data_IF_389889429437
#
_entry.id   IF_389889429437
#
_cell.length_a   1.000
_cell.length_b   1.000
_cell.length_c   1.000
_cell.angle_alpha   90.00
_cell.angle_beta   90.00
_cell.angle_gamma   90.00
#
_symmetry.space_group_name_H-M   'P 1'
#
loop_
_entity.id
_entity.type
_entity.pdbx_description
1 polymer ?
#
# COMPACT_ATOMS: atom_id res chain seq x y z
N UNK A 1 -9.66 -18.14 10.62
CA UNK A 1 -8.77 -19.20 9.72
C UNK A 1 -9.59 -20.35 9.11
N UNK A 2 -10.18 -20.72 7.85
CA UNK A 2 -11.12 -21.89 8.02
C UNK A 2 -10.14 -22.34 6.97
N UNK A 3 -10.07 -23.82 7.92
CA UNK A 3 -8.79 -25.06 7.23
C UNK A 3 -9.53 -25.56 6.10
N UNK A 4 -7.73 -26.11 5.70
CA UNK A 4 -8.07 -26.71 4.08
C UNK A 4 -9.09 -27.78 3.93
N UNK A 5 -9.68 -27.94 4.61
CA UNK A 5 -10.94 -29.18 4.82
C UNK A 5 -12.16 -28.43 4.51
N UNK A 6 -12.60 -27.26 4.67
CA UNK A 6 -13.85 -26.17 4.32
C UNK A 6 -14.35 -27.00 3.26
N UNK A 7 -13.23 -26.51 2.30
CA UNK A 7 -13.54 -26.45 0.92
C UNK A 7 -13.53 -27.63 0.12
N UNK A 8 -12.72 -29.15 0.57
CA UNK A 8 -13.42 -30.55 0.26
C UNK A 8 -14.66 -30.88 1.17
N UNK A 9 -15.14 -30.51 2.14
CA UNK A 9 -16.61 -30.70 2.17
C UNK A 9 -17.51 -30.46 1.61
N UNK A 10 -17.31 -28.83 1.09
CA UNK A 10 -18.26 -28.56 0.79
C UNK A 10 -18.29 -28.37 -1.55
N UNK A 11 -17.36 -28.83 -2.09
CA UNK A 11 -16.82 -28.61 -2.95
C UNK A 11 -16.38 -30.21 -3.91
N UNK A 12 -16.35 -31.74 -2.76
CA UNK A 12 -15.30 -32.39 -3.01
C UNK A 12 -13.78 -32.73 -3.26
N UNK A 13 -13.12 -33.66 -3.70
CA UNK A 13 -11.51 -33.29 -3.68
C UNK A 13 -11.51 -32.79 -5.22
N UNK A 14 -10.41 -32.75 -5.68
CA UNK A 14 -10.08 -32.64 -7.79
C UNK A 14 -10.81 -33.70 -8.10
N UNK A 15 -10.83 -35.12 -7.74
CA UNK A 15 -11.49 -36.14 -8.70
C UNK A 15 -12.65 -36.15 -8.60
N UNK A 16 -13.76 -35.19 -7.28
CA UNK A 16 -15.35 -35.06 -7.25
C UNK A 16 -15.66 -33.69 -8.39
N UNK A 17 -14.11 -33.23 -9.24
CA UNK A 17 -15.13 -32.26 -9.98
C UNK A 17 -14.82 -33.19 -11.59
N UNK A 18 -15.96 -33.50 -11.63
CA UNK A 18 -15.86 -34.05 -12.96
C UNK A 18 -14.84 -33.69 -14.27
N UNK A 19 -14.84 -34.45 -15.49
CA UNK A 19 -14.02 -33.63 -16.71
C UNK A 19 -14.36 -32.18 -16.54
N UNK A 20 -13.71 -31.26 -17.09
CA UNK A 20 -13.75 -30.13 -17.26
C UNK A 20 -14.69 -29.87 -18.51
N UNK A 21 -16.10 -29.88 -18.43
CA UNK A 21 -16.77 -30.04 -19.56
C UNK A 21 -17.07 -28.41 -19.99
N UNK A 22 -16.92 -27.55 -21.26
CA UNK A 22 -17.42 -26.61 -21.52
C UNK A 22 -18.86 -26.79 -21.88
N UNK A 23 -19.24 -26.23 -20.57
CA UNK A 23 -20.67 -25.44 -20.79
C UNK A 23 -21.96 -26.83 -20.76
N UNK A 24 -22.57 -26.85 -19.34
CA UNK A 24 -24.00 -27.43 -19.54
C UNK A 24 -24.51 -26.95 -20.20
N UNK A 25 -25.51 -28.10 -20.47
CA UNK A 25 -25.80 -28.21 -22.32
C UNK A 25 -27.44 -27.38 -22.27
N UNK A 26 -26.84 -25.83 -21.77
CA UNK A 26 -28.41 -24.77 -21.75
C UNK A 26 -27.77 -23.71 -22.71
N UNK A 27 -26.84 -23.86 -22.36
CA UNK A 27 -26.28 -23.12 -23.46
C UNK A 27 -26.80 -22.57 -24.71
N UNK A 28 -26.85 -21.56 -25.20
CA UNK A 28 -27.51 -21.26 -26.47
C UNK A 28 -25.88 -21.49 -27.28
N UNK A 29 -25.84 -21.86 -28.19
CA UNK A 29 -24.44 -21.56 -29.39
C UNK A 29 -24.28 -20.70 -30.39
N UNK A 30 -23.73 -19.82 -29.94
CA UNK A 30 -23.62 -18.53 -30.40
C UNK A 30 -23.22 -18.38 -32.16
N UNK A 31 -24.30 -17.53 -32.89
CA UNK A 31 -24.71 -17.88 -33.99
C UNK A 31 -23.40 -17.20 -34.94
N UNK A 32 -23.16 -17.06 -35.85
CA UNK A 32 -21.62 -16.83 -36.55
C UNK A 32 -21.51 -15.28 -36.29
N UNK A 33 -22.90 -14.70 -36.17
CA UNK A 33 -22.68 -13.43 -36.34
C UNK A 33 -22.56 -12.56 -34.84
N UNK A 34 -22.58 -13.58 -34.03
CA UNK A 34 -22.60 -12.73 -32.56
C UNK A 34 -21.35 -13.52 -32.43
N UNK A 35 -20.82 -14.41 -32.39
CA UNK A 35 -19.38 -14.66 -32.90
C UNK A 35 -18.44 -13.38 -33.46
N UNK A 36 -18.94 -13.23 -35.05
CA UNK A 36 -17.77 -12.31 -35.31
C UNK A 36 -18.21 -10.51 -34.83
N UNK A 37 -19.31 -10.08 -33.74
CA UNK A 37 -19.55 -9.22 -32.69
C UNK A 37 -18.20 -9.66 -31.91
N UNK A 38 -18.29 -10.44 -31.16
CA UNK A 38 -17.31 -10.42 -30.31
C UNK A 38 -15.98 -10.55 -30.59
N UNK A 39 -15.67 -10.97 -31.75
CA UNK A 39 -13.99 -10.65 -32.39
C UNK A 39 -14.03 -9.11 -32.48
N UNK A 40 -14.98 -8.56 -32.88
CA UNK A 40 -14.64 -6.88 -33.45
C UNK A 40 -14.43 -6.27 -32.06
N UNK A 41 -15.39 -6.88 -31.11
CA UNK A 41 -15.67 -5.94 -29.98
C UNK A 41 -13.94 -6.01 -28.96
N UNK A 42 -13.49 -7.21 -29.06
CA UNK A 42 -12.08 -7.85 -28.58
C UNK A 42 -10.88 -7.22 -29.37
N UNK A 43 -11.12 -6.91 -30.69
CA UNK A 43 -9.99 -6.21 -31.39
C UNK A 43 -10.26 -4.82 -30.91
N UNK A 44 -11.32 -4.03 -30.76
CA UNK A 44 -11.54 -2.82 -30.17
C UNK A 44 -10.79 -2.54 -29.07
N UNK A 45 -11.19 -3.12 -28.16
CA UNK A 45 -10.64 -3.10 -26.63
C UNK A 45 -8.95 -3.07 -26.69
N UNK A 46 -8.39 -4.25 -27.28
CA UNK A 46 -7.06 -4.92 -27.21
C UNK A 46 -6.37 -3.50 -28.27
N UNK A 47 -7.05 -2.99 -29.11
CA UNK A 47 -6.47 -1.22 -29.87
C UNK A 47 -6.45 -0.12 -28.73
N UNK A 48 -8.01 0.08 -27.64
CA UNK A 48 -7.69 1.04 -26.95
C UNK A 48 -6.54 0.14 -25.80
N UNK A 49 -6.34 -0.38 -25.23
CA UNK A 49 -5.34 -0.49 -24.45
C UNK A 49 -3.81 -0.62 -24.85
N UNK A 50 -3.87 -1.05 -26.31
CA UNK A 50 -2.33 -0.44 -26.44
C UNK A 50 -2.15 0.85 -26.93
N UNK A 51 -3.07 1.80 -27.44
CA UNK A 51 -3.10 3.06 -27.25
C UNK A 51 -3.19 3.77 -25.70
N UNK A 52 -3.57 3.56 -24.53
CA UNK A 52 -3.07 3.85 -23.45
C UNK A 52 -2.11 3.02 -23.25
N UNK A 53 -1.41 2.18 -23.31
CA UNK A 53 -0.01 1.42 -22.71
C UNK A 53 1.28 2.60 -23.10
N UNK A 54 0.95 2.86 -24.66
CA UNK A 54 1.79 3.67 -25.68
C UNK A 54 1.62 5.39 -25.03
N UNK A 55 0.60 5.68 -24.31
CA UNK A 55 0.50 7.11 -23.99
C UNK A 55 1.76 7.11 -22.36
N UNK A 56 1.37 5.83 -21.63
CA UNK A 56 1.85 5.71 -20.12
C UNK A 56 3.51 5.38 -20.63
N UNK A 57 3.70 4.98 -21.95
CA UNK A 57 5.86 4.31 -21.82
C UNK A 57 5.86 5.82 -22.30
N UNK A 58 5.14 6.95 -23.21
CA UNK A 58 5.92 7.95 -23.57
C UNK A 58 5.86 8.91 -22.09
N UNK A 59 4.43 9.12 -21.59
CA UNK A 59 5.15 9.72 -20.34
C UNK A 59 6.04 9.22 -18.87
N UNK A 60 6.18 7.93 -19.23
CA UNK A 60 7.40 7.35 -18.40
C UNK A 60 8.65 7.87 -18.85
N UNK A 61 8.89 8.11 -20.38
CA UNK A 61 10.07 8.05 -20.99
C UNK A 61 10.54 9.76 -21.14
N UNK A 62 9.36 10.74 -20.82
CA UNK A 62 9.63 11.98 -20.40
C UNK A 62 9.37 12.09 -19.12
N UNK A 63 8.85 11.65 -18.39
CA UNK A 63 9.80 11.60 -16.38
C UNK A 63 11.05 11.53 -16.18
N UNK A 64 11.38 9.94 -16.99
CA UNK A 64 13.01 9.70 -16.85
C UNK A 64 13.99 10.54 -17.56
N UNK A 65 13.79 11.25 -18.84
CA UNK A 65 14.42 12.17 -19.11
C UNK A 65 14.37 13.32 -18.02
N UNK A 66 13.54 14.10 -18.05
CA UNK A 66 13.37 15.10 -16.63
C UNK A 66 14.34 14.42 -15.68
N UNK A 67 14.40 13.39 -14.81
CA UNK A 67 15.37 13.29 -13.49
C UNK A 67 16.52 12.73 -14.17
N UNK A 68 16.60 12.39 -15.23
CA UNK A 68 18.66 12.22 -15.95
C UNK A 68 18.62 13.83 -15.97
N UNK A 69 17.87 15.29 -16.96
CA UNK A 69 18.05 16.27 -16.22
C UNK A 69 18.37 16.82 -15.06
N UNK A 70 17.57 16.59 -13.97
CA UNK A 70 17.78 17.28 -13.09
C UNK A 70 19.11 16.73 -12.03
N UNK A 71 19.75 15.09 -12.60
CA UNK A 71 20.70 14.36 -12.03
C UNK A 71 22.25 14.98 -12.55
N UNK A 72 21.90 15.79 -13.83
CA UNK A 72 22.93 16.17 -14.62
C UNK A 72 23.17 17.92 -14.42
N UNK A 73 22.17 18.02 -13.13
CA UNK A 73 22.64 19.43 -12.72
C UNK A 73 23.13 19.64 -11.66
N UNK A 74 25.21 20.33 -12.12
CA UNK A 74 25.85 20.16 -10.81
C UNK A 74 25.13 20.90 -9.71
N UNK A 75 25.10 21.06 -8.40
CA UNK A 75 24.65 21.14 -7.29
C UNK A 75 26.26 21.68 -6.31
N UNK A 76 26.54 22.92 -5.99
CA UNK A 76 27.19 23.83 -5.30
C UNK A 76 27.24 23.50 -3.89
N UNK A 77 27.83 23.13 -2.58
CA UNK A 77 27.48 22.74 -1.14
C UNK A 77 27.23 24.49 -0.93
N UNK A 78 26.68 24.32 0.05
CA UNK A 78 26.29 25.55 0.96
C UNK A 78 27.54 25.00 2.40
N UNK A 79 28.27 25.97 3.05
CA UNK A 79 28.81 26.22 3.83
C UNK A 79 28.50 26.59 5.49
N UNK A 80 28.83 25.81 6.77
CA UNK A 80 29.01 26.29 7.83
C UNK A 80 27.45 26.64 8.96
N UNK A 81 28.14 26.59 10.25
CA UNK A 81 28.31 26.49 11.12
C UNK A 81 27.87 26.13 12.29
N UNK A 82 28.11 24.87 13.25
CA UNK A 82 27.40 24.91 14.47
C UNK A 82 27.48 26.00 15.64
N UNK A 83 26.59 26.38 16.64
CA UNK A 83 26.62 26.11 18.08
C UNK A 83 25.68 26.35 18.86
N UNK A 84 25.52 25.40 20.41
CA UNK A 84 24.93 26.50 21.32
C UNK A 84 23.51 25.89 22.46
N UNK A 85 23.39 25.38 23.05
CA UNK A 85 22.80 24.74 24.23
C UNK A 85 22.00 25.79 25.36
N UNK A 86 21.28 25.40 26.49
CA UNK A 86 20.88 24.12 26.95
C UNK A 86 19.66 23.80 27.53
N UNK A 87 18.94 23.04 28.60
CA UNK A 87 17.52 22.34 28.53
C UNK A 87 16.91 23.24 29.45
N UNK A 88 15.31 22.94 29.05
CA UNK A 88 14.22 23.30 30.15
C UNK A 88 13.29 21.62 30.47
N UNK A 89 14.23 21.22 31.90
CA UNK A 89 13.54 20.36 32.47
C UNK A 89 12.01 20.78 32.88
N UNK A 90 10.66 20.78 33.07
CA UNK A 90 9.74 20.93 33.59
C UNK A 90 8.97 19.66 34.31
N UNK A 91 9.50 19.15 35.51
CA UNK A 91 8.22 17.99 35.96
C UNK A 91 7.31 18.83 36.02
N UNK A 92 6.07 17.89 36.19
CA UNK A 92 4.94 17.91 37.39
C UNK A 92 4.00 17.48 36.73
N UNK A 93 3.37 16.11 36.74
CA UNK A 93 2.22 15.95 37.24
C UNK A 93 1.66 14.34 37.14
N UNK A 94 1.94 13.60 38.12
CA UNK A 94 1.16 12.10 37.90
C UNK A 94 -0.31 12.08 37.88
N UNK A 95 -0.89 11.69 37.26
CA UNK A 95 -2.32 11.17 36.78
C UNK A 95 -2.46 10.88 35.79
N UNK A 96 -2.22 9.57 35.49
CA UNK A 96 -2.66 8.23 34.87
C UNK A 96 -2.42 8.70 32.99
N UNK A 97 -1.96 7.68 33.46
CA UNK A 97 -0.90 7.90 32.17
C UNK A 97 -1.95 7.80 30.47
N UNK A 98 -1.65 8.91 30.11
CA UNK A 98 -3.10 9.54 28.58
C UNK A 98 -2.18 7.71 27.77
N UNK A 99 -3.35 7.44 27.19
CA UNK A 99 -3.32 6.10 26.16
C UNK A 99 -2.54 7.10 25.26
N UNK A 100 -1.49 6.82 25.12
CA UNK A 100 -1.05 7.84 24.09
C UNK A 100 -1.30 8.23 22.52
N UNK A 101 -1.85 9.55 23.04
CA UNK A 101 -3.03 10.11 21.99
C UNK A 101 -2.42 9.79 20.08
N UNK A 102 -3.86 9.08 19.42
CA UNK A 102 -3.07 8.57 18.44
C UNK A 102 -2.13 9.66 17.06
N UNK A 103 -1.36 8.99 16.61
CA UNK A 103 0.14 9.78 15.76
C UNK A 103 -0.69 10.95 14.94
N UNK A 104 -2.06 10.85 14.78
CA UNK A 104 -2.51 11.58 13.26
C UNK A 104 -4.07 11.85 14.03
N UNK A 105 -4.42 13.43 13.41
CA UNK A 105 -5.50 13.74 14.08
C UNK A 105 -6.77 13.40 13.12
N UNK A 106 -6.29 12.96 11.89
CA UNK A 106 -7.48 12.28 10.55
C UNK A 106 -7.34 10.72 11.10
N UNK A 107 -7.18 10.46 12.11
CA UNK A 107 -6.77 8.59 12.45
C UNK A 107 -8.47 8.53 12.66
N UNK A 108 -9.58 7.55 12.34
CA UNK A 108 -10.10 6.73 12.61
C UNK A 108 -10.24 6.38 14.33
N UNK A 109 -11.08 6.84 15.34
CA UNK A 109 -10.45 6.23 16.37
C UNK A 109 -10.88 4.76 16.48
N UNK A 110 -10.35 4.03 17.43
CA UNK A 110 -10.05 2.29 18.12
C UNK A 110 -10.18 1.57 16.77
N UNK A 111 -9.77 2.37 16.02
CA UNK A 111 -9.73 1.51 14.83
C UNK A 111 -8.58 0.28 15.04
N UNK A 112 -8.06 -1.05 14.16
CA UNK A 112 -7.09 -1.51 14.44
C UNK A 112 -6.06 -1.23 13.46
N UNK A 113 -4.92 -0.68 14.17
CA UNK A 113 -3.33 -0.79 13.24
C UNK A 113 -2.96 -2.00 13.14
N UNK A 114 -2.05 -2.38 11.65
CA UNK A 114 -0.99 -2.89 11.61
C UNK A 114 0.26 -2.38 11.30
N UNK A 115 1.63 -2.40 12.01
CA UNK A 115 3.03 -2.26 12.03
C UNK A 115 3.90 -3.05 11.51
N UNK A 116 5.04 -2.72 10.77
CA UNK A 116 5.73 -3.42 9.75
C UNK A 116 7.19 -2.76 9.61
N UNK A 117 7.88 -4.01 10.17
CA UNK A 117 9.22 -3.27 9.92
C UNK A 117 9.84 -4.17 9.28
N UNK A 118 10.38 -3.20 7.78
CA UNK A 118 10.61 -3.98 6.41
C UNK A 118 12.49 -4.07 6.55
N UNK A 119 12.80 -5.17 5.56
CA UNK A 119 14.38 -5.47 5.92
C UNK A 119 15.45 -4.45 5.23
N UNK A 120 15.08 -3.52 5.24
CA UNK A 120 15.66 -2.10 4.83
C UNK A 120 15.40 -0.54 5.97
N UNK A 121 15.31 -1.35 7.01
CA UNK A 121 14.89 -1.17 8.45
C UNK A 121 13.59 0.13 8.56
N UNK A 122 13.35 0.39 7.03
CA UNK A 122 12.06 1.51 6.86
C UNK A 122 11.00 0.74 8.05
N UNK A 123 9.85 1.29 9.00
CA UNK A 123 8.78 1.29 9.32
C UNK A 123 7.84 1.74 8.68
N UNK A 124 6.65 1.09 8.89
CA UNK A 124 5.24 1.61 7.81
C UNK A 124 4.20 0.67 8.57
N UNK A 125 2.84 1.73 8.96
CA UNK A 125 2.25 1.98 9.55
C UNK A 125 0.54 2.06 8.95
N UNK A 126 -0.01 0.87 8.76
CA UNK A 126 -1.34 0.50 8.45
C UNK A 126 -1.95 1.54 9.32
N UNK A 127 -3.14 2.36 8.72
CA UNK A 127 -4.23 3.28 9.77
C UNK A 127 -5.49 3.50 8.84
N UNK A 128 -6.20 3.73 9.91
CA UNK A 128 -7.70 3.94 8.59
C UNK A 128 -8.08 5.37 8.92
N UNK A 129 -8.61 6.43 7.85
CA UNK A 129 -8.89 7.39 7.56
C UNK A 129 -10.26 7.64 8.40
N UNK A 130 -10.67 8.28 9.19
CA UNK A 130 -12.41 8.71 9.15
C UNK A 130 -13.35 8.83 8.57
N UNK A 131 -13.20 9.05 7.45
CA UNK A 131 -13.46 8.77 6.54
C UNK A 131 -13.95 7.12 5.52
N UNK A 132 -13.48 6.22 6.70
CA UNK A 132 -12.80 4.46 5.88
C UNK A 132 -11.85 4.30 4.87
N UNK A 133 -11.15 5.55 4.26
CA UNK A 133 -9.96 5.26 3.26
C UNK A 133 -8.93 4.45 4.44
N UNK A 134 -8.00 3.83 3.57
CA UNK A 134 -7.20 3.22 4.28
C UNK A 134 -5.84 3.92 3.99
N UNK A 135 -4.66 3.99 4.69
CA UNK A 135 -3.23 4.92 4.67
C UNK A 135 -2.31 3.88 5.07
N UNK A 136 -1.25 3.80 4.43
CA UNK A 136 0.26 3.38 4.73
C UNK A 136 0.97 4.21 4.57
N UNK A 137 1.65 4.55 6.15
CA UNK A 137 2.47 5.55 6.57
C UNK A 137 3.80 5.76 7.02
N UNK A 138 4.52 6.02 6.47
CA UNK A 138 6.03 5.94 7.00
C UNK A 138 6.40 6.20 8.66
N UNK A 139 7.01 5.50 9.45
CA UNK A 139 7.71 5.52 10.62
C UNK A 139 9.08 5.40 11.36
N UNK A 140 9.06 6.20 11.42
CA UNK A 140 9.02 7.76 11.30
C UNK A 140 9.24 8.29 10.17
N UNK A 141 8.36 9.53 10.50
CA UNK A 141 8.49 9.92 8.89
C UNK A 141 10.08 10.17 8.42
N UNK A 142 10.54 10.07 6.88
CA UNK A 142 11.36 10.68 6.35
C UNK A 142 11.78 10.75 4.96
N UNK A 143 12.64 11.62 4.55
CA UNK A 143 12.42 12.26 3.25
C UNK A 143 12.45 11.28 2.37
N UNK A 144 11.97 11.17 0.97
CA UNK A 144 11.81 10.25 -0.16
C UNK A 144 10.87 9.45 0.50
N UNK A 145 9.66 9.13 1.70
CA UNK A 145 9.08 8.04 1.86
C UNK A 145 7.96 8.11 0.33
N UNK A 146 7.74 9.00 -0.30
CA UNK A 146 7.16 8.96 -1.73
C UNK A 146 7.39 8.12 -2.91
N UNK A 147 8.38 7.86 -2.93
CA UNK A 147 8.92 6.83 -3.84
C UNK A 147 9.45 5.43 -3.02
N UNK A 148 9.55 5.01 -1.59
CA UNK A 148 9.93 4.16 -1.38
C UNK A 148 9.01 3.02 -1.27
N UNK A 149 8.00 2.87 -1.40
CA UNK A 149 6.82 1.75 -1.44
C UNK A 149 6.53 1.80 -3.28
N UNK A 150 6.88 0.51 -3.81
CA UNK A 150 5.69 0.39 -4.99
C UNK A 150 4.30 0.27 -5.87
N UNK A 151 3.60 1.05 -6.35
CA UNK A 151 2.74 1.93 -6.56
C UNK A 151 1.15 0.43 -5.76
N UNK A 152 1.79 -0.87 -6.31
CA UNK A 152 1.00 -1.83 -5.31
C UNK A 152 0.44 -1.77 -4.11
N UNK A 153 1.33 -0.83 -3.47
CA UNK A 153 1.12 -0.30 -1.81
C UNK A 153 -0.24 0.57 -2.11
N UNK A 154 -0.38 0.90 -2.95
CA UNK A 154 -0.91 2.92 -3.05
C UNK A 154 -0.65 4.16 -3.70
N UNK A 155 -1.24 5.36 -3.82
CA UNK A 155 -0.34 6.41 -4.04
C UNK A 155 0.03 7.13 -3.20
N UNK A 156 1.00 8.27 -3.78
CA UNK A 156 1.62 8.92 -2.17
C UNK A 156 0.38 10.04 -2.25
N UNK A 157 0.58 10.56 -1.01
CA UNK A 157 -0.47 11.18 -0.35
C UNK A 157 0.07 12.51 0.31
N UNK A 158 0.42 13.65 -0.03
CA UNK A 158 1.50 14.72 0.72
C UNK A 158 0.63 14.86 1.42
N UNK A 159 -0.64 15.23 2.04
CA UNK A 159 -1.77 15.48 2.68
C UNK A 159 -1.81 14.43 3.67
N UNK A 160 -1.38 13.53 3.93
CA UNK A 160 -1.59 12.48 4.59
C UNK A 160 -0.33 11.83 5.37
N UNK A 161 0.78 12.43 4.39
CA UNK A 161 1.79 12.20 4.84
C UNK A 161 2.61 10.63 4.59
N UNK A 162 1.27 9.66 3.73
CA UNK A 162 1.82 8.41 3.58
C UNK A 162 1.10 8.29 2.19
N UNK A 163 0.97 6.90 2.00
CA UNK A 163 0.17 6.06 1.10
C UNK A 163 -1.13 6.08 0.89
N UNK A 164 -1.98 6.43 -0.01
CA UNK A 164 -3.28 6.08 0.07
C UNK A 164 -3.25 4.85 -1.06
N UNK A 165 -4.29 3.74 -0.14
CA UNK A 165 -4.71 2.55 -0.44
C UNK A 165 -5.59 2.52 -1.61
N UNK A 166 -5.67 2.24 -2.89
CA UNK A 166 -6.87 2.42 -3.63
C UNK A 166 -7.33 1.31 -4.63
N UNK A 167 -8.05 0.48 -3.81
CA UNK A 167 -8.86 -0.55 -3.83
C UNK A 167 -8.37 -1.74 -3.32
N UNK A 168 -7.99 -2.32 -3.26
CA UNK A 168 -8.00 -3.83 -2.40
C UNK A 168 -6.47 -3.57 -1.33
N UNK A 169 -7.08 -3.33 0.01
CA UNK A 169 -6.15 -3.72 1.01
C UNK A 169 -5.19 -4.36 1.44
N UNK A 170 -5.50 -5.93 0.73
CA UNK A 170 -4.85 -7.19 0.64
C UNK A 170 -3.84 -6.90 -0.48
N UNK A 171 -3.47 -6.72 -1.57
CA UNK A 171 -2.37 -6.31 -1.92
C UNK A 171 -1.34 -5.37 -1.28
N UNK A 172 -1.90 -4.45 -1.05
CA UNK A 172 -0.91 -3.33 0.01
C UNK A 172 -0.06 -4.44 1.27
N UNK A 173 -1.21 -5.24 2.09
CA UNK A 173 -0.57 -5.60 2.94
C UNK A 173 0.00 -6.87 2.93
N UNK A 174 -0.18 -7.96 1.72
CA UNK A 174 0.37 -8.94 1.16
C UNK A 174 2.21 -8.46 0.83
N UNK A 175 2.11 -7.49 0.21
CA UNK A 175 3.27 -7.01 0.01
C UNK A 175 4.26 -6.60 1.00
N UNK A 176 3.48 -5.89 1.91
CA UNK A 176 4.30 -5.16 2.85
C UNK A 176 4.65 -6.52 4.11
N UNK A 177 3.97 -7.52 4.34
CA UNK A 177 4.25 -8.77 4.89
C UNK A 177 5.34 -9.35 3.85
N UNK A 178 5.38 -9.70 2.87
CA UNK A 178 6.21 -10.59 1.98
C UNK A 178 7.88 -9.40 2.14
N UNK A 179 7.79 -8.16 2.79
CA UNK A 179 8.96 -7.44 2.45
C UNK A 179 9.00 -6.89 4.19
N UNK A 180 8.77 -7.70 5.02
CA UNK A 180 8.66 -6.90 6.48
C UNK A 180 9.40 -8.33 6.98
N UNK A 181 10.49 -8.06 8.39
CA UNK A 181 10.78 -9.03 8.91
C UNK A 181 10.05 -9.28 10.28
N UNK A 182 9.03 -8.24 10.35
CA UNK A 182 8.64 -8.16 11.61
C UNK A 182 7.27 -7.17 11.62
N UNK A 183 6.18 -8.40 12.04
CA UNK A 183 4.73 -7.68 11.74
C UNK A 183 3.89 -7.93 13.14
N UNK A 184 3.15 -6.60 13.93
CA UNK A 184 2.31 -6.28 14.56
C UNK A 184 0.86 -5.62 14.56
N UNK A 185 -0.33 -6.92 14.09
CA UNK A 185 -1.70 -6.08 14.33
C UNK A 185 -1.98 -5.52 15.65
N UNK A 186 -2.42 -4.43 15.92
CA UNK A 186 -2.64 -4.13 17.36
C UNK A 186 -3.47 -2.93 17.15
N UNK A 187 -4.58 -2.19 18.70
CA UNK A 187 -5.45 -1.29 18.56
C UNK A 187 -4.06 -0.26 19.98
N UNK A 188 -3.45 -0.73 19.90
CA UNK A 188 -2.28 -0.23 21.10
C UNK A 188 -1.24 0.25 20.42
N UNK A 189 -0.84 1.84 20.58
CA UNK A 189 0.17 2.16 19.80
C UNK A 189 1.13 1.65 20.80
N UNK A 190 1.05 1.26 22.18
CA UNK A 190 2.76 0.93 22.87
C UNK A 190 3.07 -0.22 22.11
N UNK A 191 2.37 -1.04 21.12
CA UNK A 191 2.94 -1.96 20.58
C UNK A 191 3.59 -2.08 19.12
N UNK A 192 3.07 -0.93 18.57
CA UNK A 192 3.50 -0.04 17.57
C UNK A 192 4.85 0.58 17.76
N UNK A 193 5.20 1.26 19.02
CA UNK A 193 6.32 1.74 19.43
C UNK A 193 7.39 0.91 19.81
N UNK A 194 6.92 -0.42 20.16
CA UNK A 194 7.91 -1.77 20.37
C UNK A 194 8.50 -2.16 19.74
N UNK A 195 7.59 -2.26 18.46
CA UNK A 195 8.07 -2.89 17.58
C UNK A 195 9.16 -2.01 16.29
N UNK A 196 8.91 -0.79 16.12
CA UNK A 196 8.92 0.46 14.95
C UNK A 196 10.07 1.01 15.87
N UNK A 197 9.93 1.19 17.15
CA UNK A 197 10.74 2.67 17.73
C UNK A 197 9.78 3.81 17.95
N UNK A 198 10.50 4.95 18.88
CA UNK A 198 9.48 5.47 19.24
C UNK A 198 9.48 6.67 17.78
N UNK A 199 8.26 7.63 17.54
CA UNK A 199 8.32 8.18 16.75
C UNK A 199 9.13 9.61 17.29
N UNK A 200 10.27 9.96 15.84
CA UNK A 200 10.89 10.88 16.37
C UNK A 200 9.88 12.05 15.98
N UNK A 201 10.23 13.15 16.39
CA UNK A 201 9.10 14.00 16.74
C UNK A 201 10.36 15.45 15.66
#
# INVERSE_FOLDING_TARGET
MLGSTCFIKRYGSATAIGKAQDWGGNGKLLTSDERALLVENTEALLARFAAEEARLREEAALKLKRLQELAARPTSPPAALATLMPPRCTAEQQGMAPRKSMPWDWMRPNSSVAAFKLHDGSGWVRVQHKDGRQFVVPWPSFEGWEEALPPVVGRPNSEMSGYEVVGQIAGAVSYLRAHAFGEKVTGLWNDVVSLLGAKAS
#
